data_IF_361665358055
#
_entry.id   IF_361665358055
#
_cell.length_a   1.000
_cell.length_b   1.000
_cell.length_c   1.000
_cell.angle_alpha   90.00
_cell.angle_beta   90.00
_cell.angle_gamma   90.00
#
_symmetry.space_group_name_H-M   'P 1'
#
loop_
_entity.id
_entity.type
_entity.pdbx_description
1 polymer ?
#
# COMPACT_ATOMS: atom_id res chain seq x y z
N UNK A 1 -27.95 13.54 29.42
CA UNK A 1 -25.73 13.69 28.96
C UNK A 1 -25.54 14.85 28.48
N UNK A 2 -24.97 15.63 29.45
CA UNK A 2 -23.88 16.68 28.45
C UNK A 2 -23.12 16.20 27.81
N UNK A 3 -23.10 17.18 26.54
CA UNK A 3 -22.34 17.13 25.56
C UNK A 3 -20.56 17.68 26.01
N UNK A 4 -20.04 17.08 26.16
CA UNK A 4 -18.61 17.48 26.61
C UNK A 4 -18.10 18.42 25.54
N UNK A 5 -17.92 19.76 25.48
CA UNK A 5 -17.00 20.05 24.17
C UNK A 5 -16.06 19.65 24.15
N UNK A 6 -15.74 18.71 23.26
CA UNK A 6 -14.51 18.03 22.62
C UNK A 6 -13.74 19.34 21.79
N UNK A 7 -12.84 19.14 22.23
CA UNK A 7 -11.77 20.51 21.48
C UNK A 7 -11.10 19.48 20.38
N UNK A 8 -10.87 20.88 19.43
CA UNK A 8 -10.72 20.48 17.92
C UNK A 8 -9.63 19.62 17.83
N UNK A 9 -8.84 19.86 18.76
CA UNK A 9 -7.80 18.58 19.13
C UNK A 9 -8.09 17.72 19.24
N UNK A 10 -8.88 17.33 19.89
CA UNK A 10 -9.66 16.01 20.21
C UNK A 10 -10.06 15.51 19.30
N UNK A 11 -11.50 16.07 18.96
CA UNK A 11 -11.87 15.61 17.22
C UNK A 11 -10.98 15.56 16.46
N UNK A 12 -9.93 16.07 15.68
CA UNK A 12 -8.73 15.42 15.02
C UNK A 12 -8.01 13.93 15.21
N UNK A 13 -7.66 14.36 16.20
CA UNK A 13 -7.20 12.90 16.76
C UNK A 13 -8.14 11.70 16.74
N UNK A 14 -9.23 12.02 17.10
CA UNK A 14 -10.54 11.14 17.03
C UNK A 14 -10.47 10.32 15.05
N UNK A 15 -10.70 11.45 14.91
CA UNK A 15 -10.98 11.16 13.11
C UNK A 15 -9.89 10.31 12.33
N UNK A 16 -8.37 10.56 13.16
CA UNK A 16 -7.23 10.39 12.47
C UNK A 16 -7.32 8.38 13.03
N UNK A 17 -7.82 8.09 14.39
CA UNK A 17 -8.08 6.68 14.96
C UNK A 17 -9.00 6.00 14.40
N UNK A 18 -10.02 6.68 13.91
CA UNK A 18 -11.18 6.41 13.28
C UNK A 18 -10.84 5.76 11.93
N UNK A 19 -10.20 6.85 11.36
CA UNK A 19 -9.43 6.53 9.70
C UNK A 19 -9.05 5.46 9.94
N UNK A 20 -7.80 5.39 10.61
CA UNK A 20 -6.97 4.15 10.46
C UNK A 20 -7.29 2.69 10.82
N UNK A 21 -8.32 2.93 11.94
CA UNK A 21 -8.97 1.71 12.20
C UNK A 21 -10.18 1.00 11.26
N UNK A 22 -10.64 2.27 10.03
CA UNK A 22 -11.22 1.77 9.20
C UNK A 22 -10.38 1.20 7.63
N UNK A 23 -9.53 1.76 7.93
CA UNK A 23 -8.23 1.18 6.88
C UNK A 23 -7.81 -0.19 7.02
N UNK A 24 -8.01 -0.37 8.11
CA UNK A 24 -7.68 -2.03 9.13
C UNK A 24 -8.67 -3.14 8.87
N UNK A 25 -9.83 -2.41 8.74
CA UNK A 25 -11.23 -2.94 8.74
C UNK A 25 -11.34 -3.72 7.38
N UNK A 26 -10.93 -2.30 6.72
CA UNK A 26 -11.31 -3.21 4.66
C UNK A 26 -10.41 -3.52 4.25
N UNK A 27 -9.02 -3.82 4.56
CA UNK A 27 -8.10 -4.37 4.65
C UNK A 27 -8.35 -6.13 4.71
N UNK A 28 -8.58 -6.32 6.57
CA UNK A 28 -9.47 -7.61 6.51
C UNK A 28 -10.12 -8.22 5.64
N UNK A 29 -11.65 -7.18 5.35
CA UNK A 29 -12.71 -7.53 4.33
C UNK A 29 -12.76 -8.23 3.31
N UNK A 30 -11.33 -7.61 3.10
CA UNK A 30 -10.49 -7.64 1.42
C UNK A 30 -10.41 -9.12 1.30
N UNK A 31 -9.66 -9.65 2.49
CA UNK A 31 -8.88 -10.74 2.71
C UNK A 31 -9.77 -11.92 2.52
N UNK A 32 -11.35 -11.86 3.79
CA UNK A 32 -12.23 -12.58 3.54
C UNK A 32 -13.40 -12.59 2.53
N UNK A 33 -13.46 -11.66 1.73
CA UNK A 33 -14.46 -11.39 0.34
C UNK A 33 -14.35 -12.31 -0.53
N UNK A 34 -14.96 -13.54 -0.72
CA UNK A 34 -14.93 -14.49 -1.47
C UNK A 34 -15.41 -13.69 -3.24
N UNK A 35 -15.93 -12.80 -3.29
CA UNK A 35 -16.47 -11.86 -4.24
C UNK A 35 -15.42 -11.12 -4.77
N UNK A 36 -14.52 -11.22 -6.34
CA UNK A 36 -13.77 -10.06 -7.05
C UNK A 36 -14.35 -8.89 -6.74
N UNK A 37 -15.56 -8.83 -7.16
CA UNK A 37 -16.03 -7.00 -7.09
C UNK A 37 -15.97 -6.51 -5.22
N UNK A 38 -16.30 -6.79 -4.89
CA UNK A 38 -16.14 -6.76 -3.27
C UNK A 38 -14.89 -6.55 -2.77
N UNK A 39 -14.17 -7.33 -2.69
CA UNK A 39 -12.59 -7.38 -2.71
C UNK A 39 -11.95 -6.37 -3.19
N UNK A 40 -12.47 -5.68 -4.64
CA UNK A 40 -11.79 -4.51 -5.33
C UNK A 40 -12.34 -3.48 -4.70
N UNK A 41 -13.49 -3.22 -4.34
CA UNK A 41 -14.13 -2.33 -3.42
C UNK A 41 -13.52 -2.02 -2.29
N UNK A 42 -13.53 -3.02 -1.30
CA UNK A 42 -12.79 -2.98 -0.65
C UNK A 42 -10.94 -2.69 -0.43
N UNK A 43 -10.55 -2.66 -1.12
CA UNK A 43 -9.00 -2.51 -1.64
C UNK A 43 -9.39 -0.96 -2.07
N UNK A 44 -10.11 -0.64 -2.36
CA UNK A 44 -10.26 1.18 -3.04
C UNK A 44 -10.74 2.20 -1.76
N UNK A 45 -11.38 1.40 -1.04
CA UNK A 45 -11.95 2.07 0.17
C UNK A 45 -10.97 2.35 1.35
N UNK A 46 -10.03 0.74 1.37
CA UNK A 46 -9.05 0.83 2.00
C UNK A 46 -7.92 2.11 1.67
N UNK A 47 -7.77 2.03 0.11
CA UNK A 47 -6.66 3.11 0.02
C UNK A 47 -6.76 4.75 0.40
N UNK A 48 -8.67 4.77 0.17
CA UNK A 48 -8.85 6.30 0.17
C UNK A 48 -8.31 6.66 2.05
N UNK A 49 -8.73 5.42 2.82
CA UNK A 49 -8.89 5.73 4.39
C UNK A 49 -7.26 5.82 4.70
N UNK A 50 -6.28 5.08 4.11
CA UNK A 50 -5.13 5.39 4.19
C UNK A 50 -4.48 6.86 3.83
N UNK A 51 -4.71 7.82 2.60
CA UNK A 51 -4.90 8.77 2.21
C UNK A 51 -5.27 9.54 3.18
N UNK A 52 -6.61 9.41 3.48
CA UNK A 52 -6.99 10.04 4.66
C UNK A 52 -6.38 10.31 5.72
N UNK A 53 -5.86 8.86 6.57
CA UNK A 53 -5.03 8.76 7.55
C UNK A 53 -4.08 9.92 7.12
N UNK A 54 -3.12 9.86 6.62
CA UNK A 54 -2.33 10.27 6.06
C UNK A 54 -2.15 12.13 6.11
N UNK A 55 -3.83 12.15 5.49
CA UNK A 55 -3.41 13.80 5.37
C UNK A 55 -4.34 14.25 7.02
N UNK A 56 -4.60 13.46 7.76
CA UNK A 56 -5.00 13.71 9.06
C UNK A 56 -3.84 13.79 10.06
N UNK A 57 -2.78 12.94 9.92
CA UNK A 57 -1.35 12.54 10.33
C UNK A 57 -1.07 14.14 10.14
N UNK A 58 -0.55 14.14 9.07
CA UNK A 58 0.06 16.08 8.59
C UNK A 58 -0.73 17.25 9.09
N UNK A 59 -2.08 16.88 9.34
CA UNK A 59 -3.05 18.11 10.00
C UNK A 59 -2.16 18.43 11.58
N UNK A 60 -2.38 16.68 12.54
CA UNK A 60 -1.99 16.67 13.83
C UNK A 60 -0.42 17.22 14.00
N UNK A 61 0.30 16.79 13.25
CA UNK A 61 1.92 17.10 12.99
C UNK A 61 1.73 18.73 12.81
N UNK A 62 1.57 19.23 12.01
CA UNK A 62 1.70 20.34 11.71
C UNK A 62 1.29 21.76 12.67
N UNK A 63 0.25 20.78 13.59
CA UNK A 63 -0.62 21.44 14.72
C UNK A 63 0.08 21.32 15.89
N UNK A 64 1.31 20.36 16.06
CA UNK A 64 2.23 19.74 16.80
C UNK A 64 0.65 19.11 18.42
N UNK A 65 -0.28 18.83 17.59
CA UNK A 65 -0.96 18.28 18.83
C UNK A 65 -0.74 16.72 18.61
N UNK A 66 -0.11 15.90 17.95
CA UNK A 66 0.54 14.93 18.04
C UNK A 66 2.12 14.56 18.22
N UNK A 67 2.35 14.53 19.60
CA UNK A 67 3.83 14.30 19.73
C UNK A 67 3.69 12.28 19.73
N UNK A 68 4.74 11.91 18.76
CA UNK A 68 5.07 10.34 18.69
C UNK A 68 5.86 10.10 19.32
N UNK A 69 5.64 9.42 20.42
CA UNK A 69 7.47 9.39 20.82
C UNK A 69 8.41 8.90 20.18
N UNK A 70 9.42 9.20 19.88
CA UNK A 70 10.49 8.18 18.74
C UNK A 70 10.48 6.74 19.53
N UNK A 71 10.26 5.89 18.46
CA UNK A 71 10.13 4.35 18.42
C UNK A 71 11.76 4.40 19.10
N UNK A 72 11.43 3.39 20.30
CA UNK A 72 13.01 2.79 20.69
C UNK A 72 13.93 2.62 19.36
N UNK A 73 15.39 2.76 19.33
CA UNK A 73 16.10 2.93 18.43
C UNK A 73 16.35 0.86 18.18
N UNK A 74 16.24 0.02 19.53
CA UNK A 74 15.72 -0.99 18.92
C UNK A 74 14.64 -1.67 18.39
N UNK A 75 13.44 -1.17 18.19
CA UNK A 75 12.57 -1.15 17.88
C UNK A 75 12.34 -0.57 16.04
N UNK A 76 13.01 -0.02 15.84
CA UNK A 76 12.91 0.92 14.30
C UNK A 76 14.22 0.62 13.41
N UNK A 77 14.97 -0.60 14.14
CA UNK A 77 15.80 -1.77 13.40
C UNK A 77 15.12 -2.92 13.28
N UNK A 78 14.76 -3.66 14.02
CA UNK A 78 13.55 -4.59 13.99
C UNK A 78 12.67 -4.33 12.92
N UNK A 79 11.55 -3.00 12.83
CA UNK A 79 10.80 -2.94 12.14
C UNK A 79 11.46 -2.72 10.90
N UNK A 80 12.64 -2.31 10.32
CA UNK A 80 12.87 -1.96 9.49
C UNK A 80 13.69 -3.19 8.48
N UNK A 81 14.32 -4.10 9.44
CA UNK A 81 14.63 -5.18 8.76
C UNK A 81 13.28 -6.38 7.73
N UNK A 82 12.57 -6.06 9.00
CA UNK A 82 10.88 -6.86 8.56
C UNK A 82 10.72 -6.62 7.25
N UNK A 83 10.31 -5.14 7.42
CA UNK A 83 10.09 -4.51 6.07
C UNK A 83 10.55 -5.06 4.78
N UNK A 84 12.29 -4.68 5.04
CA UNK A 84 13.01 -5.22 3.99
C UNK A 84 12.67 -6.98 3.74
N UNK A 85 12.80 -7.76 5.08
CA UNK A 85 12.58 -8.99 4.73
C UNK A 85 11.34 -9.32 3.58
N UNK A 86 9.99 -8.93 3.91
CA UNK A 86 8.95 -9.11 2.88
C UNK A 86 9.19 -8.22 2.12
N UNK A 87 10.01 -7.19 1.68
CA UNK A 87 10.08 -6.82 -0.14
C UNK A 87 10.98 -7.87 -0.36
N UNK A 88 11.68 -8.19 -0.11
CA UNK A 88 12.98 -9.43 -0.46
C UNK A 88 11.89 -10.70 -1.36
N UNK A 89 11.18 -10.99 -0.20
CA UNK A 89 9.92 -11.85 -0.17
C UNK A 89 9.22 -11.82 -1.14
N UNK A 90 8.81 -10.80 -1.52
CA UNK A 90 7.71 -10.08 -2.47
C UNK A 90 8.51 -10.10 -4.07
N UNK A 91 9.49 -9.56 -3.96
CA UNK A 91 10.32 -9.70 -5.08
C UNK A 91 10.78 -11.07 -5.87
N UNK A 92 11.04 -12.24 -5.03
CA UNK A 92 11.32 -13.48 -5.78
C UNK A 92 10.34 -13.89 -5.78
N UNK A 93 8.92 -13.78 -5.76
CA UNK A 93 7.53 -14.42 -5.70
C UNK A 93 7.12 -14.14 -7.48
N UNK A 94 7.53 -12.17 -7.64
CA UNK A 94 7.42 -12.24 -9.14
C UNK A 94 8.52 -12.91 -10.00
N UNK A 95 9.38 -13.18 -9.47
CA UNK A 95 10.69 -13.54 -10.57
C UNK A 95 10.56 -15.05 -10.65
N UNK A 96 9.87 -15.92 -10.06
CA UNK A 96 9.63 -17.28 -10.17
C UNK A 96 8.41 -18.03 -10.95
N UNK A 97 7.43 -16.96 -11.52
CA UNK A 97 6.42 -17.09 -12.53
C UNK A 97 6.67 -16.81 -13.76
N UNK A 98 7.92 -15.67 -14.61
CA UNK A 98 7.78 -15.24 -15.45
C UNK A 98 9.33 -15.89 -15.99
N UNK A 99 8.84 -16.68 -16.37
CA UNK A 99 9.25 -18.06 -17.86
C UNK A 99 8.72 -18.35 -18.83
N UNK A 100 8.72 -18.06 -19.89
CA UNK A 100 9.84 -18.50 -20.41
C UNK A 100 10.82 -17.24 -21.13
N UNK A 101 11.89 -17.02 -21.05
CA UNK A 101 12.92 -16.37 -21.45
C UNK A 101 12.38 -15.91 -22.92
N UNK A 102 11.84 -14.64 -23.15
CA UNK A 102 12.59 -13.84 -24.29
C UNK A 102 13.71 -12.62 -23.98
N UNK A 103 15.00 -13.76 -25.27
CA UNK A 103 16.26 -12.74 -25.60
C UNK A 103 15.75 -11.35 -26.51
N UNK A 104 15.48 -10.18 -25.36
CA UNK A 104 16.04 -8.83 -26.31
C UNK A 104 17.35 -8.93 -26.62
N UNK A 105 17.68 -9.12 -27.85
CA UNK A 105 18.97 -8.33 -28.49
C UNK A 105 18.80 -7.13 -28.86
N UNK A 106 19.64 -6.15 -28.38
CA UNK A 106 19.34 -4.96 -28.83
C UNK A 106 19.67 -4.14 -30.16
N UNK A 107 19.13 -4.40 -30.88
CA UNK A 107 19.32 -3.98 -32.52
C UNK A 107 19.25 -2.47 -32.52
N UNK A 108 20.07 -1.87 -33.15
CA UNK A 108 20.23 -0.01 -33.68
C UNK A 108 19.29 -0.34 -34.41
N UNK A 109 18.13 1.24 -34.50
CA UNK A 109 17.53 1.64 -34.82
C UNK A 109 17.14 1.79 -36.51
N UNK A 110 16.07 1.26 -37.08
CA UNK A 110 15.83 0.80 -38.31
C UNK A 110 14.68 0.26 -38.62
N UNK A 111 13.58 1.28 -39.19
CA UNK A 111 11.87 0.79 -39.22
C UNK A 111 11.45 -1.00 -39.40
N UNK A 112 10.70 -1.38 -38.53
CA UNK A 112 9.90 -2.33 -38.93
C UNK A 112 9.56 -3.12 -40.12
N UNK A 113 9.98 -3.93 -40.69
CA UNK A 113 9.72 -4.92 -41.98
C UNK A 113 9.05 -6.38 -40.89
N UNK A 114 7.86 -6.84 -40.90
CA UNK A 114 7.22 -7.55 -40.72
C UNK A 114 7.60 -8.91 -42.18
N UNK A 115 8.06 -9.60 -41.33
CA UNK A 115 8.31 -10.82 -41.99
C UNK A 115 7.37 -11.89 -41.58
N UNK A 116 6.53 -13.08 -42.10
CA UNK A 116 5.82 -13.60 -42.01
C UNK A 116 6.62 -15.03 -41.47
N UNK A 117 6.17 -15.76 -40.72
CA UNK A 117 6.69 -17.23 -40.56
C UNK A 117 6.34 -18.27 -41.70
N UNK A 118 7.64 -18.76 -41.73
CA UNK A 118 7.91 -19.73 -42.71
C UNK A 118 7.18 -21.19 -42.15
N UNK A 119 6.06 -21.74 -42.50
CA UNK A 119 5.82 -22.76 -42.48
C UNK A 119 6.57 -24.19 -42.65
N UNK A 120 7.35 -25.08 -41.75
CA UNK A 120 8.52 -26.22 -42.41
C UNK A 120 7.20 -26.72 -42.54
N UNK A 121 7.56 -28.05 -43.75
CA UNK A 121 6.89 -28.99 -43.95
C UNK A 121 7.95 -30.42 -43.44
#
# INVERSE_FOLDING_TARGET
MPYRNMSVQGIAIDCLNSTKYMAISDAFDSLESTTPQIRDLMMRMNQEHLRMADEWNQLVHRKGWLQVSVARPELQSQVSSQVSSLSSQMGITYAQTAAPSYQVTPQPTGFPTVIPPQVSQ
#
